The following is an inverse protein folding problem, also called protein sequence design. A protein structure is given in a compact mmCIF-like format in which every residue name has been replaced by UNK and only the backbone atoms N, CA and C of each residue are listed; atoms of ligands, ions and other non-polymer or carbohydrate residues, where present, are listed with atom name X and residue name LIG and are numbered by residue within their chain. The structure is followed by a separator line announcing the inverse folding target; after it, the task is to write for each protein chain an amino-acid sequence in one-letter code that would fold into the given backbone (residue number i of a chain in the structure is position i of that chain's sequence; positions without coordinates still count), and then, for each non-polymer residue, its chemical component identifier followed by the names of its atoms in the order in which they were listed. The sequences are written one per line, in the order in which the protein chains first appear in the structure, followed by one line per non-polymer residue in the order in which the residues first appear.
data_IF_886547022077
#
_entry.id   IF_886547022077
#
_cell.length_a   1.000
_cell.length_b   1.000
_cell.length_c   1.000
_cell.angle_alpha   90.00
_cell.angle_beta   90.00
_cell.angle_gamma   90.00
#
_symmetry.space_group_name_H-M   'P 1'
#
loop_
_entity.id
_entity.type
_entity.pdbx_description
1 polymer ?
#
# COMPACT_ATOMS: atom_id res chain seq x y z
N UNK A 1 -13.92 9.60 1.84
CA UNK A 1 -13.65 8.67 0.52
C UNK A 1 -13.56 9.75 -0.37
N UNK A 2 -12.98 10.02 -1.75
CA UNK A 2 -13.21 10.61 -2.60
C UNK A 2 -13.09 9.12 -3.93
N UNK A 3 -14.16 9.43 -4.88
CA UNK A 3 -14.36 8.51 -5.78
C UNK A 3 -13.84 9.35 -7.07
N UNK A 4 -12.99 8.12 -8.07
CA UNK A 4 -12.79 9.22 -9.19
C UNK A 4 -12.98 7.83 -10.17
N UNK A 5 -13.54 8.67 -11.75
CA UNK A 5 -14.03 7.58 -12.73
C UNK A 5 -13.56 8.65 -13.84
N UNK A 6 -13.47 7.86 -14.92
CA UNK A 6 -13.45 8.60 -16.56
C UNK A 6 -14.67 9.46 -16.70
N UNK A 7 -15.27 10.03 -17.30
CA UNK A 7 -16.04 10.91 -17.89
C UNK A 7 -16.56 9.83 -18.79
N UNK A 8 -17.86 9.75 -19.04
CA UNK A 8 -18.42 8.83 -20.51
C UNK A 8 -17.70 7.44 -20.63
N UNK A 9 -17.27 6.64 -19.06
CA UNK A 9 -16.99 4.90 -18.76
C UNK A 9 -18.11 4.61 -18.88
N UNK A 10 -18.20 3.68 -19.87
CA UNK A 10 -19.40 2.28 -19.67
C UNK A 10 -18.97 1.02 -19.46
N UNK A 11 -17.57 0.99 -18.84
CA UNK A 11 -17.41 0.10 -18.10
C UNK A 11 -17.63 -0.39 -17.03
N UNK A 12 -18.76 -1.26 -16.71
CA UNK A 12 -19.36 -2.09 -15.16
C UNK A 12 -18.63 -2.98 -14.63
N UNK A 13 -17.49 -3.60 -14.93
CA UNK A 13 -16.29 -4.50 -14.19
C UNK A 13 -15.47 -4.42 -14.19
N UNK A 14 -14.79 -2.97 -13.47
CA UNK A 14 -13.48 -2.40 -13.82
C UNK A 14 -12.79 -2.77 -12.20
N UNK A 15 -11.47 -2.92 -12.46
CA UNK A 15 -10.48 -3.24 -11.36
C UNK A 15 -10.98 -1.93 -10.47
N UNK A 16 -10.89 -2.08 -8.88
CA UNK A 16 -10.75 -1.14 -7.80
C UNK A 16 -9.36 -0.86 -7.54
N UNK A 17 -9.17 0.62 -7.26
CA UNK A 17 -7.77 1.00 -6.47
C UNK A 17 -8.25 1.36 -5.49
N UNK A 18 -7.34 1.42 -4.05
CA UNK A 18 -8.05 2.00 -3.00
C UNK A 18 -6.83 2.87 -2.58
N UNK A 19 -6.29 4.02 -3.13
CA UNK A 19 -5.35 4.84 -1.83
C UNK A 19 -5.57 5.48 -0.83
N UNK A 20 -4.39 4.98 0.21
CA UNK A 20 -4.02 5.54 0.66
C UNK A 20 -2.77 6.42 1.07
N UNK A 21 -3.31 7.73 1.56
CA UNK A 21 -1.76 8.74 1.81
C UNK A 21 -1.21 8.51 2.95
N UNK A 22 0.19 8.93 2.63
CA UNK A 22 1.18 8.65 3.92
C UNK A 22 0.99 10.57 4.80
N UNK A 23 2.20 10.04 5.79
CA UNK A 23 2.06 11.38 6.63
C UNK A 23 2.02 10.82 7.97
N UNK A 24 3.02 9.30 8.33
CA UNK A 24 3.08 9.04 10.08
C UNK A 24 2.35 8.42 10.71
N UNK A 25 0.95 8.83 9.80
CA UNK A 25 0.00 8.28 11.07
C UNK A 25 -0.47 9.63 12.00
N UNK A 26 0.21 11.00 11.14
CA UNK A 26 -0.34 11.94 12.28
C UNK A 26 -0.64 13.06 11.52
N UNK A 27 -0.90 12.91 9.80
CA UNK A 27 -0.90 14.11 9.07
C UNK A 27 -1.35 13.10 7.64
N UNK A 28 -1.72 14.24 6.61
CA UNK A 28 -1.76 13.90 5.10
C UNK A 28 -3.88 13.79 5.35
N UNK A 29 -3.68 14.07 3.74
CA UNK A 29 -5.45 14.13 3.69
C UNK A 29 -5.93 13.53 2.26
N UNK A 30 -6.52 12.56 2.26
CA UNK A 30 -7.31 12.05 0.72
C UNK A 30 -7.19 12.62 -0.49
N UNK A 31 -7.36 13.70 0.02
CA UNK A 31 -7.85 15.32 -1.53
C UNK A 31 -6.69 16.25 -1.09
N UNK A 32 -5.26 15.40 -0.87
CA UNK A 32 -4.29 16.66 -1.41
C UNK A 32 -4.40 16.53 -3.02
N UNK A 33 -4.05 17.80 -3.52
CA UNK A 33 -4.09 18.01 -4.74
C UNK A 33 -3.04 16.91 -5.44
N UNK A 34 -1.71 16.44 -5.10
CA UNK A 34 -1.36 15.34 -5.68
C UNK A 34 -1.93 13.96 -5.81
N UNK A 35 -2.70 14.01 -5.03
CA UNK A 35 -3.79 12.36 -4.69
C UNK A 35 -4.52 13.08 -5.70
N UNK A 36 -5.26 13.58 -5.56
CA UNK A 36 -6.27 13.86 -6.85
C UNK A 36 -5.98 13.70 -8.24
N UNK A 37 -4.98 14.67 -8.67
CA UNK A 37 -4.28 14.10 -9.78
C UNK A 37 -3.90 13.17 -10.06
N UNK A 38 -3.07 11.99 -9.13
CA UNK A 38 -2.54 10.46 -9.43
C UNK A 38 -4.07 9.66 -9.46
N UNK A 39 -4.91 9.72 -8.66
CA UNK A 39 -6.17 8.96 -8.80
C UNK A 39 -7.12 9.43 -9.90
N UNK A 40 -6.69 10.10 -10.22
CA UNK A 40 -7.46 10.72 -11.51
C UNK A 40 -7.19 10.32 -12.42
N UNK A 41 -5.65 10.60 -12.78
CA UNK A 41 -4.41 9.60 -13.86
C UNK A 41 -5.08 8.49 -13.98
N UNK A 42 -5.34 7.51 -13.10
CA UNK A 42 -5.33 6.20 -12.46
C UNK A 42 -6.95 6.02 -13.03
N UNK A 43 -7.42 6.66 -13.03
CA UNK A 43 -9.18 6.72 -13.66
C UNK A 43 -9.26 6.98 -14.88
N UNK A 44 -8.36 7.88 -15.70
CA UNK A 44 -8.29 7.91 -16.96
C UNK A 44 -7.57 6.45 -17.56
N UNK A 45 -7.40 5.16 -16.60
CA UNK A 45 -6.65 4.03 -17.38
C UNK A 45 -7.55 3.06 -17.28
N UNK A 46 -8.52 3.21 -16.87
CA UNK A 46 -9.66 2.64 -17.17
C UNK A 46 -10.18 2.00 -15.82
N UNK A 47 -9.83 2.25 -14.82
CA UNK A 47 -9.56 2.07 -13.31
C UNK A 47 -10.58 2.57 -12.69
N UNK A 48 -11.53 1.78 -11.90
CA UNK A 48 -12.70 2.45 -10.70
C UNK A 48 -11.23 3.29 -9.39
N UNK A 49 -11.62 4.31 -9.37
CA UNK A 49 -10.89 4.73 -7.85
C UNK A 49 -10.99 5.02 -6.81
N UNK A 50 -10.54 5.02 -5.79
CA UNK A 50 -11.02 5.77 -4.43
C UNK A 50 -9.83 6.30 -3.84
N UNK A 51 -9.87 7.46 -3.23
CA UNK A 51 -8.78 7.59 -1.75
C UNK A 51 -9.60 7.48 -0.21
N UNK A 52 -8.87 6.70 0.21
CA UNK A 52 -9.65 6.95 1.56
C UNK A 52 -8.63 7.49 2.31
N UNK A 53 -9.21 8.23 3.58
CA UNK A 53 -9.06 8.71 5.08
C UNK A 53 -9.30 8.12 6.17
N UNK A 54 -8.42 7.81 7.29
CA UNK A 54 -8.06 6.64 8.00
C UNK A 54 -7.49 7.68 9.34
N UNK A 55 -7.88 6.83 10.26
CA UNK A 55 -7.67 7.30 11.87
C UNK A 55 -6.09 7.67 12.14
N UNK A 56 -5.83 9.45 12.22
CA UNK A 56 -4.44 9.28 12.13
C UNK A 56 -4.34 9.94 13.69
N UNK A 57 -3.94 8.63 14.65
CA UNK A 57 -3.90 8.25 15.84
C UNK A 57 -2.96 8.93 16.89
N UNK A 58 -1.71 9.68 16.01
CA UNK A 58 -0.64 10.37 16.26
C UNK A 58 -0.65 11.57 15.75
N UNK A 59 -1.91 12.53 15.61
CA UNK A 59 -2.12 13.74 15.19
C UNK A 59 -2.49 14.45 16.52
N UNK A 60 -1.33 15.66 16.49
CA UNK A 60 -1.57 16.31 17.58
C UNK A 60 -0.45 16.24 18.97
N UNK A 61 0.18 15.14 18.79
CA UNK A 61 1.00 14.13 19.70
C UNK A 61 2.30 14.75 19.22
N UNK A 62 3.64 15.32 20.84
CA UNK A 62 4.29 15.95 20.14
C UNK A 62 5.23 14.68 19.67
N UNK A 63 5.62 13.67 20.17
CA UNK A 63 6.62 12.38 19.48
C UNK A 63 6.41 11.70 17.88
N UNK A 64 5.38 12.58 17.78
CA UNK A 64 4.76 11.92 16.13
C UNK A 64 4.95 10.29 16.22
N UNK A 65 5.45 10.11 15.27
CA UNK A 65 5.66 8.57 15.23
C UNK A 65 7.02 8.38 14.85
N UNK A 66 7.87 9.08 15.59
CA UNK A 66 9.26 9.16 15.48
C UNK A 66 9.65 7.54 16.85
N UNK A 67 11.03 8.04 17.17
CA UNK A 67 12.00 7.01 18.19
C UNK A 67 11.49 7.53 19.50
N UNK A 68 10.76 8.28 19.70
CA UNK A 68 10.23 8.72 21.16
C UNK A 68 8.08 8.07 21.13
N UNK A 69 7.66 7.65 19.96
CA UNK A 69 6.41 7.49 20.18
C UNK A 69 6.74 5.93 20.51
N UNK A 70 5.63 5.54 21.48
CA UNK A 70 5.95 4.10 22.10
C UNK A 70 5.58 2.89 20.94
N UNK A 71 6.27 1.73 20.89
CA UNK A 71 6.35 0.84 19.63
C UNK A 71 5.06 0.27 19.67
N UNK A 72 3.94 0.17 20.92
CA UNK A 72 2.60 -0.17 21.00
C UNK A 72 1.56 0.47 20.69
N UNK A 73 2.14 1.95 20.70
CA UNK A 73 1.27 3.28 19.81
C UNK A 73 1.39 3.25 18.37
N UNK A 74 2.42 2.85 17.70
CA UNK A 74 2.64 2.52 16.56
C UNK A 74 2.06 1.14 16.14
N UNK A 75 1.86 0.12 17.01
CA UNK A 75 1.44 -1.12 16.25
C UNK A 75 -0.25 -0.66 16.45
N UNK A 76 -0.81 -0.13 17.43
CA UNK A 76 -2.28 0.08 17.80
C UNK A 76 -2.59 1.53 16.16
N UNK A 77 -1.71 2.01 15.74
CA UNK A 77 -1.72 2.99 14.29
C UNK A 77 -2.05 1.98 13.17
N UNK A 78 -1.31 0.88 13.26
CA UNK A 78 -1.52 -0.05 11.85
C UNK A 78 -3.37 -0.82 12.49
N UNK A 79 -3.60 -1.26 13.47
CA UNK A 79 -4.66 -1.68 13.25
C UNK A 79 -5.98 -0.93 13.39
N UNK A 80 -5.53 0.29 13.77
CA UNK A 80 -7.10 1.14 13.46
C UNK A 80 -6.68 1.54 12.09
N UNK A 81 -5.79 1.96 11.44
CA UNK A 81 -5.51 2.17 9.86
C UNK A 81 -6.48 0.49 9.19
N UNK A 82 -6.00 -0.41 9.65
CA UNK A 82 -6.55 -1.86 9.16
C UNK A 82 -8.19 -1.77 9.54
N UNK A 83 -8.79 -1.49 10.28
CA UNK A 83 -10.09 -1.56 11.08
C UNK A 83 -10.52 -0.60 9.99
N UNK A 84 -10.00 1.01 9.63
CA UNK A 84 -10.92 2.19 8.44
C UNK A 84 -10.61 1.25 6.96
N UNK A 85 -9.44 0.70 7.04
CA UNK A 85 -9.70 -0.22 5.37
C UNK A 85 -10.99 -0.93 5.08
N UNK A 86 -11.14 -1.91 6.46
CA UNK A 86 -12.07 -2.84 6.22
C UNK A 86 -13.78 -2.18 6.23
N UNK A 87 -13.87 -1.28 6.48
CA UNK A 87 -15.07 -0.59 7.02
C UNK A 87 -15.41 0.26 5.43
N UNK A 88 -14.05 0.99 4.62
CA UNK A 88 -14.53 1.58 3.93
C UNK A 88 -14.33 0.28 2.44
N UNK A 89 -14.13 -0.83 2.94
CA UNK A 89 -13.99 -1.84 1.61
C UNK A 89 -15.64 -2.03 1.79
N UNK A 90 -15.75 -2.05 3.05
CA UNK A 90 -17.78 -2.55 3.16
C UNK A 90 -18.25 -1.72 2.58
N UNK A 91 -18.21 -0.88 2.78
CA UNK A 91 -18.64 0.38 2.27
C UNK A 91 -19.09 0.19 0.42
N UNK A 92 -17.90 0.42 -0.12
CA UNK A 92 -17.60 -0.09 -1.09
C UNK A 92 -18.13 -0.80 -1.72
N UNK A 93 -18.09 -2.27 -1.23
CA UNK A 93 -18.98 -3.62 -1.38
C UNK A 93 -20.22 -3.17 -1.59
N UNK A 94 -21.26 -2.78 -0.63
CA UNK A 94 -22.14 -1.97 -0.52
C UNK A 94 -22.70 -1.88 -1.41
N UNK A 95 -21.82 -0.43 -2.35
CA UNK A 95 -22.18 0.22 -3.11
C UNK A 95 -21.42 -0.19 -4.66
N UNK A 96 -21.58 -1.19 -4.91
CA UNK A 96 -20.54 -1.77 -5.80
C UNK A 96 -21.42 -1.80 -7.11
N UNK A 97 -22.70 -2.04 -7.06
CA UNK A 97 -23.26 -1.92 -8.20
C UNK A 97 -23.55 0.03 -8.84
N UNK A 98 -23.40 0.70 -8.28
CA UNK A 98 -23.47 1.93 -8.61
C UNK A 98 -21.79 2.68 -8.94
N UNK A 99 -21.05 2.19 -8.30
CA UNK A 99 -19.56 2.64 -8.55
C UNK A 99 -18.82 2.01 -9.31
N UNK A 100 -19.53 0.66 -10.10
CA UNK A 100 -19.53 -0.09 -11.46
C UNK A 100 -18.05 -0.62 -11.42
N UNK A 101 -17.47 -1.54 -10.33
CA UNK A 101 -16.42 -1.79 -10.12
C UNK A 101 -16.43 -3.80 -9.75
N UNK A 102 -15.70 -4.57 -9.94
CA UNK A 102 -15.59 -5.68 -9.77
C UNK A 102 -14.96 -5.73 -8.33
N UNK A 103 -15.55 -6.62 -6.99
CA UNK A 103 -15.41 -7.16 -5.97
C UNK A 103 -14.10 -7.79 -6.23
N UNK A 104 -13.60 -8.84 -6.68
CA UNK A 104 -12.30 -9.69 -6.97
C UNK A 104 -11.58 -8.84 -7.25
N UNK A 105 -10.67 -7.99 -7.53
CA UNK A 105 -9.92 -7.21 -8.42
C UNK A 105 -9.86 -6.06 -7.66
N UNK A 106 -9.84 -5.57 -6.63
CA UNK A 106 -9.11 -4.92 -5.63
C UNK A 106 -7.53 -4.71 -5.17
N UNK A 107 -7.34 -3.41 -5.91
CA UNK A 107 -5.68 -3.06 -5.45
C UNK A 107 -5.98 -2.22 -4.30
N UNK A 108 -4.86 -2.71 -3.46
CA UNK A 108 -4.74 -1.20 -2.24
C UNK A 108 -3.19 -0.62 -2.58
N UNK A 109 -3.27 0.80 -2.62
CA UNK A 109 -1.87 1.16 -3.15
C UNK A 109 -2.05 1.89 -2.10
N UNK A 110 -0.43 2.52 -1.23
CA UNK A 110 -0.06 3.32 -0.17
C UNK A 110 1.23 3.49 -0.41
N UNK A 111 1.29 4.88 0.39
CA UNK A 111 2.65 5.87 0.57
C UNK A 111 2.78 5.69 1.84
N UNK A 112 4.23 5.89 1.96
CA UNK A 112 5.00 5.78 3.69
C UNK A 112 3.80 4.95 4.51
N UNK A 113 3.68 5.88 5.75
CA UNK A 113 2.26 5.25 6.46
C UNK A 113 1.25 4.43 5.66
N UNK A 114 0.46 5.17 5.03
CA UNK A 114 -0.34 4.32 3.74
C UNK A 114 0.09 3.44 3.13
N UNK A 115 1.57 3.12 2.75
CA UNK A 115 1.84 1.74 2.40
C UNK A 115 2.29 0.70 3.50
N UNK A 116 2.12 1.39 4.91
CA UNK A 116 2.43 0.01 6.36
C UNK A 116 1.03 -0.13 6.46
N UNK A 117 -0.10 0.69 6.29
CA UNK A 117 -1.16 0.43 6.52
C UNK A 117 -2.13 -0.35 5.64
N UNK A 118 -1.93 -0.45 4.07
CA UNK A 118 -2.11 -1.51 3.51
C UNK A 118 -1.66 -2.79 3.28
N UNK A 119 -0.19 -3.13 3.70
CA UNK A 119 0.71 -4.20 3.97
C UNK A 119 -0.03 -4.99 5.15
N UNK A 120 -0.47 -4.56 5.99
CA UNK A 120 -1.07 -5.01 7.49
C UNK A 120 -2.65 -5.56 7.21
N UNK A 121 -2.96 -4.79 6.31
CA UNK A 121 -4.55 -5.06 6.45
C UNK A 121 -4.72 -5.87 4.90
N UNK A 122 -3.94 -6.02 4.46
CA UNK A 122 -4.12 -7.09 3.04
C UNK A 122 -3.25 -8.80 3.70
N UNK A 123 -2.76 -8.46 4.48
CA UNK A 123 -2.41 -9.72 5.77
C UNK A 123 -3.39 -9.85 6.20
N UNK A 124 -4.29 -9.70 6.64
CA UNK A 124 -5.06 -10.18 7.58
C UNK A 124 -6.32 -11.30 7.29
N UNK A 125 -7.10 -11.95 7.79
CA UNK A 125 -8.15 -13.07 7.10
C UNK A 125 -9.30 -12.30 6.59
N UNK A 126 -9.30 -12.58 5.01
CA UNK A 126 -10.45 -12.12 4.30
C UNK A 126 -11.93 -11.83 4.92
N UNK A 127 -12.42 -10.59 5.18
CA UNK A 127 -13.39 -10.26 5.98
C UNK A 127 -14.82 -10.91 4.54
N UNK A 128 -15.40 -12.08 5.58
CA UNK A 128 -16.75 -12.17 4.46
C UNK A 128 -18.10 -11.00 4.45
N UNK A 129 -17.94 -10.74 3.47
CA UNK A 129 -18.99 -9.73 3.19
C UNK A 129 -20.45 -9.90 2.72
N UNK A 130 -20.67 -11.29 2.75
CA UNK A 130 -21.87 -11.94 2.20
C UNK A 130 -22.03 -12.11 0.79
N UNK A 131 -21.39 -11.87 -0.02
CA UNK A 131 -21.09 -11.81 -1.96
C UNK A 131 -21.41 -13.40 -2.30
N UNK A 132 -22.35 -13.42 -3.16
CA UNK A 132 -22.78 -14.74 -3.80
C UNK A 132 -21.06 -15.15 -4.85
N UNK A 133 -20.39 -14.16 -5.06
CA UNK A 133 -19.06 -14.51 -5.44
C UNK A 133 -18.05 -15.21 -4.60
N UNK A 134 -18.35 -14.97 -3.15
CA UNK A 134 -17.50 -15.52 -1.96
C UNK A 134 -16.80 -14.06 -1.83
N UNK A 135 -16.10 -14.37 -0.66
CA UNK A 135 -15.40 -13.20 0.27
C UNK A 135 -14.52 -12.16 -0.83
N UNK A 136 -14.35 -10.97 -0.27
CA UNK A 136 -13.65 -9.93 -1.15
C UNK A 136 -12.20 -9.92 -1.02
N UNK A 137 -11.45 -10.70 -2.27
CA UNK A 137 -10.22 -10.25 -2.49
C UNK A 137 -9.42 -9.39 -2.94
N UNK A 138 -8.71 -8.90 -1.89
CA UNK A 138 -7.08 -8.29 -2.12
C UNK A 138 -6.61 -8.85 -3.73
N UNK A 139 -6.32 -8.31 -4.74
CA UNK A 139 -5.80 -8.89 -5.96
C UNK A 139 -4.27 -8.30 -6.80
N UNK A 140 -3.93 -7.35 -5.82
CA UNK A 140 -2.64 -7.20 -5.42
C UNK A 140 -2.30 -5.57 -4.65
N UNK A 141 -1.32 -5.02 -4.31
CA UNK A 141 -0.70 -4.57 -3.50
C UNK A 141 0.08 -3.65 -4.81
N UNK A 142 0.25 -2.32 -4.10
CA UNK A 142 1.30 -1.09 -4.53
C UNK A 142 1.59 -0.21 -3.32
N UNK A 143 2.74 -1.06 -2.95
CA UNK A 143 3.70 -0.18 -1.59
C UNK A 143 4.64 0.66 -2.44
N UNK A 144 4.66 2.02 -1.73
CA UNK A 144 5.58 2.81 -1.99
C UNK A 144 6.17 3.30 -0.41
N UNK A 145 7.68 2.25 -0.48
CA UNK A 145 8.36 2.94 0.84
C UNK A 145 6.84 2.39 1.98
N UNK A 146 6.68 1.49 2.36
CA UNK A 146 6.04 0.51 3.40
C UNK A 146 6.78 -0.46 4.15
N UNK A 147 6.48 -1.03 5.26
CA UNK A 147 6.87 -2.28 6.05
C UNK A 147 5.97 -2.68 6.73
N UNK A 148 5.79 -4.16 7.02
CA UNK A 148 5.38 -4.55 8.16
C UNK A 148 6.07 -4.80 9.38
N UNK A 149 5.29 -5.03 10.76
CA UNK A 149 5.65 -5.48 11.62
C UNK A 149 6.11 -6.93 11.77
N UNK A 150 5.28 -7.83 11.09
CA UNK A 150 5.27 -8.99 11.73
C UNK A 150 4.82 -9.92 9.81
N UNK A 151 5.91 -10.86 9.87
CA UNK A 151 6.18 -11.48 8.24
C UNK A 151 5.40 -12.65 8.38
N UNK A 152 5.19 -13.39 9.51
CA UNK A 152 4.53 -14.68 9.61
C UNK A 152 3.00 -14.30 9.11
N UNK A 153 2.22 -13.24 9.14
CA UNK A 153 1.37 -12.57 8.61
C UNK A 153 1.60 -13.37 7.01
N UNK A 154 2.34 -12.90 6.42
CA UNK A 154 2.66 -13.43 4.63
C UNK A 154 2.86 -14.72 4.45
N UNK A 155 1.38 -15.41 4.36
CA UNK A 155 1.67 -17.00 3.67
C UNK A 155 1.16 -17.00 2.33
N UNK A 156 0.67 -18.31 1.89
CA UNK A 156 0.35 -18.89 0.68
C UNK A 156 -0.82 -18.41 0.51
N UNK A 157 -2.11 -18.52 1.44
CA UNK A 157 -3.56 -17.97 1.40
C UNK A 157 -3.68 -16.58 1.97
N UNK A 158 -2.64 -15.77 1.89
CA UNK A 158 -2.64 -14.11 2.72
C UNK A 158 -1.82 -13.21 1.26
N UNK A 159 -0.60 -14.10 0.93
CA UNK A 159 -0.27 -13.18 -0.38
C UNK A 159 -0.66 -12.98 -1.49
N UNK A 160 -0.63 -11.65 -1.72
CA UNK A 160 -0.92 -11.13 -3.27
C UNK A 160 0.02 -11.04 -3.95
N UNK A 161 -0.05 -10.61 -5.05
CA UNK A 161 0.78 -10.13 -5.94
C UNK A 161 1.11 -8.53 -5.70
N UNK A 162 2.47 -8.18 -5.42
CA UNK A 162 2.44 -6.99 -5.12
C UNK A 162 4.00 -6.21 -5.88
N UNK A 163 3.68 -4.81 -6.20
CA UNK A 163 4.75 -3.80 -6.41
C UNK A 163 5.45 -3.55 -5.45
N UNK A 164 6.31 -3.34 -5.23
CA UNK A 164 7.64 -2.93 -3.94
C UNK A 164 8.61 -2.15 -4.24
N UNK A 165 8.04 -0.44 -4.03
CA UNK A 165 8.83 0.72 -4.36
C UNK A 165 9.50 1.15 -2.91
N UNK A 166 10.98 1.26 -3.12
CA UNK A 166 11.95 1.42 -1.81
C UNK A 166 13.76 1.73 -2.28
N UNK A 167 13.62 2.46 -1.89
CA UNK A 167 15.19 3.38 -1.62
C UNK A 167 15.94 2.47 -0.50
N UNK A 168 17.08 2.29 -1.00
CA UNK A 168 18.13 1.51 0.06
C UNK A 168 18.59 2.34 0.97
N UNK A 169 18.92 3.76 1.11
CA UNK A 169 19.16 4.55 2.64
C UNK A 169 17.74 5.68 2.87
N UNK A 170 16.52 4.35 2.78
CA UNK A 170 15.35 5.43 3.23
C UNK A 170 16.25 5.20 5.02
N UNK A 171 15.80 6.52 5.60
CA UNK A 171 16.25 6.79 7.21
C UNK A 171 14.87 6.57 7.64
N UNK A 172 13.85 6.21 7.37
CA UNK A 172 12.46 6.41 8.27
C UNK A 172 11.87 5.19 8.65
N UNK A 173 12.23 4.50 6.78
CA UNK A 173 11.27 2.75 6.97
C UNK A 173 12.31 2.25 6.22
N UNK A 174 12.68 0.77 6.89
CA UNK A 174 13.68 0.16 6.42
C UNK A 174 13.57 -0.30 5.03
N UNK A 175 14.02 -0.58 3.96
CA UNK A 175 14.50 -1.28 3.04
C UNK A 175 14.23 -2.79 3.07
N UNK A 176 15.03 -3.29 4.27
CA UNK A 176 14.98 -4.57 4.37
C UNK A 176 14.69 -4.61 6.26
N UNK A 177 15.01 -6.07 6.83
CA UNK A 177 14.69 -5.84 8.02
C UNK A 177 15.95 -4.89 8.98
N UNK A 178 15.56 -3.88 9.72
CA UNK A 178 15.95 -3.12 10.63
C UNK A 178 14.43 -2.26 11.70
N UNK A 179 14.82 -1.49 12.62
CA UNK A 179 13.93 -1.01 13.23
C UNK A 179 13.46 -0.02 12.28
N UNK A 180 12.54 0.47 12.97
CA UNK A 180 11.31 1.81 12.18
C UNK A 180 12.08 2.92 12.70
N UNK A 181 12.61 3.76 11.95
CA UNK A 181 13.44 5.15 12.34
C UNK A 181 15.27 4.48 13.02
N UNK A 182 15.44 3.78 12.18
CA UNK A 182 16.88 3.37 12.82
C UNK A 182 16.77 3.09 14.36
N UNK A 183 15.41 3.46 15.68
CA UNK A 183 15.58 3.77 16.65
C UNK A 183 16.44 2.51 17.18
N UNK A 184 17.15 2.93 18.66
CA UNK A 184 18.10 2.03 18.89
C UNK A 184 17.08 1.09 20.61
N UNK A 185 17.54 -0.04 20.78
CA UNK A 185 16.95 -0.88 21.65
C UNK A 185 16.52 -0.22 22.69
N UNK A 186 17.23 1.09 22.84
CA UNK A 186 17.22 1.68 24.32
C UNK A 186 15.61 2.56 24.21
N UNK A 187 15.51 3.04 22.83
CA UNK A 187 14.47 4.04 22.48
C UNK A 187 13.00 3.21 22.63
N UNK A 188 11.80 4.12 23.11
CA UNK A 188 10.24 4.09 23.13
C UNK A 188 9.90 3.08 21.70
N UNK A 189 10.19 3.98 20.97
CA UNK A 189 9.97 3.40 19.64
C UNK A 189 10.62 2.52 19.20
N UNK A 190 11.40 1.40 19.42
CA UNK A 190 12.14 0.36 18.97
C UNK A 190 10.61 -0.39 18.73
N UNK A 191 11.07 -0.57 17.52
CA UNK A 191 10.09 -1.69 16.39
C UNK A 191 10.38 -2.00 15.59
N UNK A 192 10.87 -3.47 15.14
CA UNK A 192 11.52 -3.74 13.87
C UNK A 192 10.16 -4.30 13.10
N UNK A 193 10.64 -3.54 12.02
CA UNK A 193 9.57 -3.44 10.57
C UNK A 193 10.58 -4.12 9.67
N UNK A 194 10.08 -4.49 8.65
CA UNK A 194 10.19 -5.89 7.64
C UNK A 194 9.58 -4.92 6.21
N UNK A 195 10.03 -4.01 5.23
CA UNK A 195 10.09 -3.27 4.17
C UNK A 195 10.54 -4.05 2.86
N UNK A 196 10.36 -3.58 1.92
CA UNK A 196 10.05 -4.45 0.39
C UNK A 196 11.14 -5.79 -0.09
N UNK A 197 12.23 -5.27 0.48
CA UNK A 197 12.88 -6.26 0.32
C UNK A 197 12.81 -7.42 0.76
N UNK A 198 12.65 -7.18 2.47
CA UNK A 198 12.70 -8.46 2.73
C UNK A 198 10.96 -8.76 2.45
N UNK A 199 9.60 -8.45 2.30
CA UNK A 199 8.24 -9.02 1.28
C UNK A 199 8.49 -9.38 0.57
N UNK A 200 9.29 -9.01 -0.84
CA UNK A 200 9.37 -9.67 -1.76
C UNK A 200 10.41 -11.04 -1.44
N UNK A 201 11.79 -11.24 -0.76
CA UNK A 201 12.09 -12.28 -0.18
C UNK A 201 10.84 -13.56 0.42
N UNK A 202 9.93 -13.30 0.74
CA UNK A 202 9.24 -13.74 1.11
C UNK A 202 7.88 -14.13 0.55
N UNK A 203 7.80 -13.37 -0.62
CA UNK A 203 6.73 -13.21 -1.72
C UNK A 203 7.54 -14.85 -2.25
N UNK A 204 8.68 -14.59 -3.09
CA UNK A 204 9.93 -15.48 -3.60
C UNK A 204 9.28 -17.07 -3.17
N UNK A 205 9.93 -17.14 -2.10
CA UNK A 205 9.68 -18.00 -0.98
C UNK A 205 8.49 -18.97 -1.31
N UNK A 206 7.49 -18.06 -1.00
CA UNK A 206 6.07 -18.75 -1.52
C UNK A 206 5.62 -19.06 -2.55
N UNK A 207 6.59 -18.39 -3.59
CA UNK A 207 6.45 -18.86 -5.10
C UNK A 207 4.68 -17.68 -6.00
N UNK A 208 4.80 -16.33 -5.15
CA UNK A 208 4.02 -15.64 -4.80
C UNK A 208 4.44 -14.57 -6.34
N UNK A 209 3.99 -13.75 -7.10
CA UNK A 209 4.46 -13.02 -8.03
C UNK A 209 4.72 -11.23 -7.42
N UNK A 210 5.76 -11.08 -7.59
CA UNK A 210 6.29 -9.77 -6.88
C UNK A 210 6.67 -9.00 -8.39
N UNK A 211 6.71 -7.73 -7.70
CA UNK A 211 7.74 -6.47 -8.62
C UNK A 211 8.65 -5.94 -7.35
N UNK A 212 9.63 -6.01 -7.34
CA UNK A 212 10.49 -5.58 -6.62
C UNK A 212 11.21 -4.00 -7.50
N UNK A 213 10.87 -2.68 -7.20
CA UNK A 213 11.54 -1.78 -7.37
C UNK A 213 12.53 -1.41 -6.51
N UNK A 214 13.63 -1.28 -6.38
CA UNK A 214 14.68 -0.62 -5.70
C UNK A 214 15.50 0.34 -6.43
N UNK A 215 15.83 1.47 -5.64
CA UNK A 215 16.43 2.40 -6.08
C UNK A 215 17.95 2.63 -4.92
N UNK A 216 18.93 2.50 -5.39
CA UNK A 216 20.07 2.58 -4.69
C UNK A 216 20.43 4.00 -4.49
N UNK A 217 20.90 3.89 -3.02
CA UNK A 217 20.91 5.37 -3.00
C UNK A 217 19.76 6.02 -2.23
N UNK A 218 18.96 5.76 -3.05
CA UNK A 218 17.25 6.63 -2.33
C UNK A 218 16.68 6.69 -1.21
N UNK A 219 16.27 7.64 -0.95
CA UNK A 219 16.30 8.05 0.77
C UNK A 219 14.39 7.77 0.29
N UNK A 220 13.51 8.07 1.81
CA UNK A 220 12.41 7.97 1.46
C UNK A 220 11.46 8.70 1.36
N UNK A 221 12.06 9.81 -0.11
CA UNK A 221 10.86 10.06 -1.23
C UNK A 221 10.81 9.30 -2.71
N UNK A 222 11.14 7.73 -2.33
CA UNK A 222 10.31 6.60 -2.96
C UNK A 222 8.62 6.45 -2.53
N UNK A 223 8.41 7.46 -1.32
CA UNK A 223 7.29 7.03 -0.79
C UNK A 223 6.49 8.15 -1.74
N UNK A 224 7.03 8.96 -2.60
CA UNK A 224 6.01 10.00 -3.77
C UNK A 224 6.24 9.78 -4.84
N UNK A 225 8.05 9.74 -5.47
CA UNK A 225 8.23 9.79 -6.37
C UNK A 225 7.80 8.93 -7.69
N UNK A 226 7.16 7.26 -7.14
CA UNK A 226 6.57 6.47 -7.79
C UNK A 226 5.01 7.00 -8.78
N UNK A 227 4.44 7.98 -7.75
CA UNK A 227 2.92 8.49 -8.62
C UNK A 227 3.62 9.56 -9.59
N UNK A 228 4.11 9.79 -9.94
CA UNK A 228 4.96 10.56 -11.14
C UNK A 228 5.98 10.22 -12.29
N UNK A 229 6.84 9.66 -11.09
CA UNK A 229 8.14 9.22 -12.09
C UNK A 229 7.96 7.80 -12.86
N UNK A 230 7.65 6.27 -11.99
CA UNK A 230 7.29 5.36 -12.19
C UNK A 230 5.67 5.19 -12.33
N UNK A 231 5.11 6.06 -12.72
CA UNK A 231 3.30 5.73 -13.07
C UNK A 231 3.29 4.81 -14.16
N UNK A 232 4.00 4.43 -15.36
CA UNK A 232 4.15 3.52 -16.29
C UNK A 232 4.52 2.11 -15.43
N UNK A 233 5.21 2.37 -14.29
CA UNK A 233 5.51 0.32 -13.67
C UNK A 233 4.22 0.51 -12.92
N UNK A 234 3.58 1.44 -12.27
CA UNK A 234 2.52 1.38 -11.72
C UNK A 234 1.40 0.87 -12.52
N UNK A 235 1.57 1.30 -13.92
CA UNK A 235 0.07 1.03 -14.33
C UNK A 235 0.34 -0.50 -15.42
N UNK A 236 1.66 -0.83 -15.57
CA UNK A 236 1.79 -2.15 -15.84
C UNK A 236 1.46 -3.35 -15.16
N UNK A 237 2.02 -2.74 -13.73
CA UNK A 237 1.99 -3.68 -12.71
C UNK A 237 0.23 -4.41 -12.74
N UNK A 238 -0.32 -3.40 -12.64
CA UNK A 238 -1.94 -3.45 -12.23
C UNK A 238 -2.43 -4.37 -13.32
N UNK A 239 -2.18 -4.38 -14.93
CA UNK A 239 -3.18 -4.63 -15.89
C UNK A 239 -2.04 -5.78 -15.75
N UNK A 240 -0.97 -5.91 -15.81
CA UNK A 240 0.10 -7.19 -15.95
C UNK A 240 -0.60 -8.52 -15.22
N UNK A 241 -0.42 -8.39 -13.61
CA UNK A 241 -0.46 -9.00 -12.84
C UNK A 241 -1.72 -9.14 -12.20
N UNK A 242 -2.92 -8.04 -12.36
CA UNK A 242 -3.93 -8.24 -11.62
C UNK A 242 -4.86 -8.23 -12.60
N UNK A 243 -4.67 -7.53 -13.52
CA UNK A 243 -6.34 -7.42 -14.74
C UNK A 243 -5.83 -9.30 -15.50
N UNK A 244 -4.62 -9.12 -15.90
CA UNK A 244 -4.15 -10.53 -16.68
C UNK A 244 -3.61 -11.48 -16.05
N UNK A 245 -3.58 -11.21 -14.76
CA UNK A 245 -3.08 -12.35 -13.87
C UNK A 245 -1.69 -13.29 -14.22
N UNK A 246 -0.83 -12.79 -14.68
CA UNK A 246 0.74 -13.15 -15.13
C UNK A 246 1.38 -13.42 -13.83
N UNK A 247 2.05 -14.30 -13.99
CA UNK A 247 2.38 -15.17 -12.59
C UNK A 247 4.24 -14.76 -12.30
N UNK A 248 4.96 -13.65 -13.15
CA UNK A 248 6.01 -13.97 -13.02
C UNK A 248 6.88 -12.99 -11.86
N UNK A 249 7.74 -12.65 -11.45
CA UNK A 249 8.60 -12.45 -10.79
C UNK A 249 9.47 -11.23 -10.72
N UNK A 250 9.63 -10.23 -10.86
CA UNK A 250 10.88 -9.08 -10.99
C UNK A 250 11.63 -8.42 -10.54
N UNK A 251 12.54 -7.96 -10.47
CA UNK A 251 13.39 -7.13 -9.57
C UNK A 251 14.27 -6.01 -10.36
N UNK A 252 13.41 -4.65 -10.36
CA UNK A 252 13.93 -3.39 -11.06
C UNK A 252 15.09 -3.16 -10.12
N UNK A 253 16.56 -2.20 -10.50
CA UNK A 253 17.38 -1.85 -9.85
C UNK A 253 17.31 -0.76 -10.60
N UNK A 254 17.16 0.39 -9.79
CA UNK A 254 17.99 1.66 -10.33
C UNK A 254 18.91 2.06 -9.43
N UNK A 255 20.13 2.46 -10.35
CA UNK A 255 21.50 3.14 -9.65
C UNK A 255 21.12 4.93 -9.64
N UNK A 256 21.14 5.44 -8.72
CA UNK A 256 21.04 6.53 -8.94
C UNK A 256 22.40 7.03 -9.59
N UNK A 257 22.52 7.98 -10.48
CA UNK A 257 23.81 8.38 -11.62
C UNK A 257 24.20 9.48 -10.28
N UNK A 258 25.39 9.70 -9.75
CA UNK A 258 26.51 10.42 -8.94
C UNK A 258 26.17 11.45 -9.47
N UNK A 259 25.47 12.07 -8.08
CA UNK A 259 24.80 13.70 -8.59
C UNK A 259 25.25 14.53 -9.82
#
# INVERSE_FOLDING_TARGET
MDFYSSVGDTLSNRPLIVYLHGGGFFAGARNEKKIQEFCTKLAQYGYAVTSISYRLTRKGKPELFGCDCPAIDKINAFYAATEDIQDANFYLIQNRKALAFNPQKIILMGSSAGAEAILNAAYQPPLCYGLEAGPVSIAGLVSMAGAIPDTTKLFADSAVPSLLFHGTDDNLVPYATASHHYCKKEQKGYLILHGAKTIAQKLHQLGIPYWLHTTCGGNHSLAGVPMTKYFDIITEFCYTYVVNEQKEMRHTIVKEKDG
#
